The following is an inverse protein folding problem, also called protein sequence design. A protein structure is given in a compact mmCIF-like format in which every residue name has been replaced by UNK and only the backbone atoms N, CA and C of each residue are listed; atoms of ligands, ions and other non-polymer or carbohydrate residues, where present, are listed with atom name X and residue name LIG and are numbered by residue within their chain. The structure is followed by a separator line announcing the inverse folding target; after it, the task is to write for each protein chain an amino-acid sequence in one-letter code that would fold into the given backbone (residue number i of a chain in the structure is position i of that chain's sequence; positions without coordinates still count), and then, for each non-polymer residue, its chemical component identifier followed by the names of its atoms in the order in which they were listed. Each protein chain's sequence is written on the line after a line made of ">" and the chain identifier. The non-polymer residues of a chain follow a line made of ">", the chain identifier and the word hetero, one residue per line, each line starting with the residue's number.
data_IF_922115588633
#
_entry.id   IF_922115588633
#
_cell.length_a   1.000
_cell.length_b   1.000
_cell.length_c   1.000
_cell.angle_alpha   90.00
_cell.angle_beta   90.00
_cell.angle_gamma   90.00
#
_symmetry.space_group_name_H-M   'P 1'
#
loop_
_entity.id
_entity.type
_entity.pdbx_description
1 polymer ?
#
# COMPACT_ATOMS: atom_id res chain seq x y z
N UNK A 1 1.52 20.02 -37.67
CA UNK A 1 1.38 21.02 -37.29
C UNK A 1 2.75 20.99 -35.55
N UNK A 2 2.91 22.20 -35.52
CA UNK A 2 4.12 21.60 -34.48
C UNK A 2 3.04 21.54 -33.44
N UNK A 3 2.11 22.53 -32.95
CA UNK A 3 1.37 21.83 -31.57
C UNK A 3 0.93 20.49 -31.36
N UNK A 4 0.75 19.33 -32.82
CA UNK A 4 0.21 18.21 -32.93
C UNK A 4 1.33 17.10 -32.56
N UNK A 5 2.27 17.95 -32.66
CA UNK A 5 3.85 16.90 -32.41
C UNK A 5 4.02 17.19 -30.96
N UNK A 6 3.78 17.89 -30.23
CA UNK A 6 3.96 18.65 -29.11
C UNK A 6 3.17 17.27 -28.29
N UNK A 7 1.90 17.69 -28.59
CA UNK A 7 1.09 16.46 -27.76
C UNK A 7 1.43 14.98 -28.04
N UNK A 8 1.85 14.84 -29.02
CA UNK A 8 2.40 13.28 -29.63
C UNK A 8 3.69 12.90 -28.06
N UNK A 9 4.72 13.41 -28.38
CA UNK A 9 5.85 13.35 -27.75
C UNK A 9 5.18 13.43 -26.15
N UNK A 10 4.54 14.43 -25.35
CA UNK A 10 3.88 14.34 -24.17
C UNK A 10 3.24 13.07 -23.73
N UNK A 11 2.10 12.43 -25.01
CA UNK A 11 1.26 11.18 -24.97
C UNK A 11 2.25 10.19 -24.55
N UNK A 12 3.63 9.83 -25.67
CA UNK A 12 4.76 8.97 -25.52
C UNK A 12 5.15 9.00 -23.99
N UNK A 13 5.54 10.23 -23.06
CA UNK A 13 6.14 10.17 -22.23
C UNK A 13 5.01 9.77 -21.38
N UNK A 14 4.26 9.84 -21.16
CA UNK A 14 2.84 9.53 -19.98
C UNK A 14 2.95 8.14 -20.32
N UNK A 15 2.67 7.34 -20.88
CA UNK A 15 2.83 5.91 -21.41
C UNK A 15 3.78 5.18 -20.64
N UNK A 16 5.01 5.81 -21.25
CA UNK A 16 6.56 5.29 -20.35
C UNK A 16 6.27 5.32 -18.94
N UNK A 17 6.06 6.96 -18.48
CA UNK A 17 5.47 6.65 -17.16
C UNK A 17 4.81 6.01 -16.19
N UNK A 18 3.60 5.51 -17.12
CA UNK A 18 2.59 4.79 -16.64
C UNK A 18 2.96 3.06 -16.35
N UNK A 19 4.24 2.81 -17.55
CA UNK A 19 4.42 1.39 -17.33
C UNK A 19 5.64 1.22 -16.13
N UNK A 20 6.23 2.33 -15.89
CA UNK A 20 7.48 2.86 -14.86
C UNK A 20 6.74 2.25 -13.56
N UNK A 21 5.82 3.54 -13.73
CA UNK A 21 4.96 2.96 -12.13
C UNK A 21 4.66 1.74 -12.08
N UNK A 22 3.72 1.04 -13.28
CA UNK A 22 3.20 -0.52 -12.79
C UNK A 22 4.38 -1.48 -12.26
N UNK A 23 5.48 -1.12 -13.09
CA UNK A 23 6.45 -2.08 -13.14
C UNK A 23 7.35 -1.80 -11.62
N UNK A 24 7.65 -0.68 -10.86
CA UNK A 24 7.93 -0.60 -9.49
C UNK A 24 6.58 -1.20 -8.52
N UNK A 25 5.79 -0.69 -8.99
CA UNK A 25 4.26 -1.52 -7.80
C UNK A 25 4.24 -2.91 -7.79
N UNK A 26 4.95 -3.56 -9.10
CA UNK A 26 4.45 -5.23 -9.05
C UNK A 26 5.52 -5.80 -8.51
N UNK A 27 7.15 -4.85 -8.73
CA UNK A 27 8.36 -5.38 -7.49
C UNK A 27 8.35 -5.35 -6.46
N UNK A 28 7.43 -3.82 -5.74
CA UNK A 28 7.14 -3.92 -4.22
C UNK A 28 6.61 -5.00 -3.75
N UNK A 29 5.44 -5.32 -4.62
CA UNK A 29 4.37 -6.70 -4.04
C UNK A 29 4.61 -7.83 -4.21
N UNK A 30 5.91 -8.34 -4.96
CA UNK A 30 6.51 -9.51 -5.13
C UNK A 30 7.88 -9.49 -3.84
N UNK A 31 8.33 -8.16 -3.39
CA UNK A 31 8.90 -8.04 -2.38
C UNK A 31 8.31 -8.47 -0.88
N UNK A 32 6.62 -8.05 -0.68
CA UNK A 32 5.87 -8.28 0.46
C UNK A 32 6.05 -9.56 0.53
N UNK A 33 5.83 -10.15 -0.47
CA UNK A 33 5.10 -11.73 -0.78
C UNK A 33 5.72 -12.67 -0.57
N UNK A 34 7.79 -11.73 -1.01
CA UNK A 34 8.65 -12.92 -0.86
C UNK A 34 8.94 -12.55 1.28
N UNK A 35 8.60 -11.94 1.64
CA UNK A 35 8.73 -10.98 3.18
C UNK A 35 8.03 -11.92 4.03
N UNK A 36 6.68 -12.56 3.55
CA UNK A 36 5.84 -13.10 4.00
C UNK A 36 6.05 -14.44 4.09
N UNK A 37 6.32 -15.11 3.10
CA UNK A 37 7.08 -16.77 2.83
C UNK A 37 7.98 -16.73 3.79
N UNK A 38 9.06 -16.14 4.28
CA UNK A 38 10.26 -16.42 4.09
C UNK A 38 10.51 -16.25 6.65
N UNK A 39 9.13 -15.21 6.59
CA UNK A 39 9.25 -14.35 7.72
C UNK A 39 8.68 -15.26 8.75
N UNK A 40 9.36 -15.03 10.18
CA UNK A 40 8.64 -15.92 11.18
C UNK A 40 8.13 -15.13 12.30
N UNK A 41 6.69 -15.85 12.48
CA UNK A 41 5.95 -14.89 13.36
C UNK A 41 5.95 -15.22 15.10
N UNK A 42 5.98 -13.54 15.37
CA UNK A 42 6.48 -13.12 16.65
C UNK A 42 4.96 -12.96 17.62
N UNK A 43 3.95 -12.89 17.46
CA UNK A 43 3.08 -12.48 17.85
C UNK A 43 2.86 -11.16 18.44
N UNK A 44 3.59 -10.32 17.95
CA UNK A 44 3.79 -9.05 18.96
C UNK A 44 2.99 -8.14 18.09
N UNK A 45 2.31 -7.55 18.37
CA UNK A 45 1.12 -6.69 17.57
C UNK A 45 2.04 -5.61 17.43
N UNK A 46 1.23 -5.03 16.01
CA UNK A 46 2.00 -4.28 15.05
C UNK A 46 0.60 -3.23 14.53
N UNK A 47 1.24 -1.74 14.27
CA UNK A 47 -0.10 -1.18 14.13
C UNK A 47 0.36 -0.78 12.31
N UNK A 48 -0.35 -1.28 11.28
CA UNK A 48 0.07 -0.97 10.06
C UNK A 48 -0.62 0.87 10.01
N UNK A 49 -0.15 1.21 8.91
CA UNK A 49 -1.31 2.46 8.26
C UNK A 49 -0.97 2.85 6.68
N UNK A 50 -1.62 2.00 5.88
CA UNK A 50 -1.53 2.55 4.29
C UNK A 50 -1.65 4.67 3.97
N UNK A 51 -0.97 4.50 2.77
CA UNK A 51 -0.64 6.13 2.26
C UNK A 51 -2.34 6.58 2.21
N UNK A 52 -3.62 6.19 1.93
CA UNK A 52 -5.09 6.60 2.28
C UNK A 52 -5.61 7.17 3.80
N UNK A 53 -4.57 6.51 4.98
CA UNK A 53 -4.86 6.48 6.31
C UNK A 53 -6.09 5.49 6.97
N UNK A 54 -5.91 4.58 6.13
CA UNK A 54 -6.65 3.24 6.78
C UNK A 54 -5.20 2.46 7.43
N UNK A 55 -6.18 2.47 9.11
CA UNK A 55 -5.58 1.65 10.08
C UNK A 55 -5.90 0.55 10.14
N UNK A 56 -4.92 -0.34 10.37
CA UNK A 56 -5.28 -1.77 10.93
C UNK A 56 -4.08 -2.15 12.26
N UNK A 57 -4.69 -2.72 13.15
CA UNK A 57 -3.75 -3.73 13.75
C UNK A 57 -3.24 -4.95 13.19
N UNK A 58 -2.44 -5.35 13.27
CA UNK A 58 -1.80 -6.76 13.08
C UNK A 58 -1.44 -7.59 13.86
N UNK A 59 -1.42 -9.25 13.67
CA UNK A 59 -0.98 -9.83 14.92
C UNK A 59 0.58 -9.98 15.14
N UNK A 60 1.08 -9.57 13.92
CA UNK A 60 2.93 -9.27 14.11
C UNK A 60 3.32 -8.54 12.78
N UNK A 61 4.23 -8.50 12.69
CA UNK A 61 5.00 -7.56 11.31
C UNK A 61 4.86 -8.98 9.98
N UNK A 62 4.47 -10.15 10.58
CA UNK A 62 4.55 -11.19 9.37
C UNK A 62 3.06 -10.87 8.52
N UNK A 63 2.16 -11.21 9.09
CA UNK A 63 0.76 -11.00 9.19
C UNK A 63 0.22 -9.56 8.35
N UNK A 64 1.16 -8.57 8.81
CA UNK A 64 0.88 -7.12 7.65
C UNK A 64 1.69 -7.39 6.17
N UNK A 65 2.48 -7.99 6.05
CA UNK A 65 3.25 -8.53 4.58
C UNK A 65 2.22 -9.12 4.02
N UNK A 66 2.20 -10.39 4.46
CA UNK A 66 1.04 -11.42 3.89
C UNK A 66 -0.38 -10.20 3.45
N UNK A 67 -0.98 -9.56 4.05
CA UNK A 67 -1.69 -8.49 3.86
C UNK A 67 -1.11 -8.25 2.80
N UNK A 68 -0.50 -7.51 2.72
CA UNK A 68 -0.32 -6.56 1.84
C UNK A 68 0.05 -6.91 0.12
N UNK A 69 0.49 -8.30 0.68
CA UNK A 69 0.55 -8.99 -0.52
C UNK A 69 -0.74 -9.45 -0.92
N UNK A 70 -1.52 -10.35 -0.30
CA UNK A 70 -2.80 -10.88 -0.41
C UNK A 70 -4.00 -9.95 -1.19
N UNK A 71 -3.85 -8.81 -0.45
CA UNK A 71 -4.64 -7.95 -0.64
C UNK A 71 -4.69 -6.71 -1.89
N UNK A 72 -3.47 -6.55 -2.26
CA UNK A 72 -2.49 -5.58 -2.79
C UNK A 72 -2.41 -4.53 -1.96
N UNK A 73 -2.19 -4.34 -1.42
CA UNK A 73 -1.97 -3.32 0.08
C UNK A 73 -0.56 -2.78 0.52
N UNK A 74 -0.11 -1.92 1.22
CA UNK A 74 0.60 -1.46 1.23
C UNK A 74 1.03 -0.79 2.69
N UNK A 75 0.30 -1.15 3.87
CA UNK A 75 0.31 -0.65 4.76
C UNK A 75 1.64 -1.20 5.34
N UNK A 76 2.28 0.68 6.16
CA UNK A 76 3.38 0.53 6.60
C UNK A 76 3.58 0.45 8.73
N UNK A 77 4.29 -0.15 8.61
CA UNK A 77 4.68 -0.06 10.22
C UNK A 77 4.66 1.56 10.95
N UNK A 78 3.43 1.59 11.60
CA UNK A 78 3.92 2.79 12.38
C UNK A 78 3.80 2.51 14.52
N UNK A 79 3.75 3.27 15.16
CA UNK A 79 4.12 2.85 16.17
C UNK A 79 2.61 2.54 17.31
N UNK A 80 2.48 1.74 18.05
CA UNK A 80 1.27 0.58 17.84
C UNK A 80 0.36 1.52 18.58
N UNK A 81 0.54 3.03 19.17
CA UNK A 81 -0.55 3.66 19.54
C UNK A 81 -0.97 4.95 18.59
N UNK A 82 -0.41 4.84 16.86
CA UNK A 82 -1.42 5.24 16.31
C UNK A 82 -2.27 4.91 15.69
N UNK A 83 -2.65 3.41 16.02
CA UNK A 83 -3.58 2.81 15.48
C UNK A 83 -4.61 2.37 17.00
N UNK A 84 -5.57 2.95 16.75
CA UNK A 84 -6.53 3.52 17.69
C UNK A 84 -7.13 1.70 17.94
N UNK A 85 -6.65 1.75 19.37
CA UNK A 85 -6.33 0.66 19.95
C UNK A 85 -7.91 -0.11 20.31
N UNK A 86 -8.87 -0.19 19.45
CA UNK A 86 -9.90 -1.08 19.77
C UNK A 86 -9.57 -2.62 19.53
N UNK A 87 -9.95 -3.34 20.60
CA UNK A 87 -9.78 -4.26 20.95
C UNK A 87 -10.55 -5.42 19.58
N UNK A 88 -10.34 -5.58 18.51
CA UNK A 88 -11.20 -5.44 17.76
C UNK A 88 -10.41 -5.99 16.25
N UNK A 89 -9.98 -7.11 16.77
CA UNK A 89 -8.93 -7.81 15.25
C UNK A 89 -9.46 -7.83 14.50
N UNK A 90 -8.54 -7.26 13.15
CA UNK A 90 -8.79 -7.49 11.85
C UNK A 90 -10.60 -6.68 11.64
N UNK A 91 -10.60 -5.33 11.98
CA UNK A 91 -11.05 -4.26 11.71
C UNK A 91 -10.08 -3.27 11.13
N UNK A 92 -10.06 -2.78 9.87
CA UNK A 92 -9.56 -1.22 9.19
C UNK A 92 -10.31 0.11 9.79
N UNK A 93 -9.53 1.17 10.30
CA UNK A 93 -10.27 1.77 10.34
C UNK A 93 -9.48 3.64 9.49
N UNK A 94 -10.48 4.04 8.83
CA UNK A 94 -9.99 5.15 8.21
C UNK A 94 -9.58 6.18 9.56
N UNK A 95 -8.54 7.32 9.66
CA UNK A 95 -8.50 8.35 9.51
C UNK A 95 -9.63 9.41 9.56
N UNK A 96 -10.21 10.25 10.03
CA UNK A 96 -11.17 11.34 9.62
C UNK A 96 -10.19 12.44 8.83
N UNK A 97 -9.19 12.66 8.75
CA UNK A 97 -8.62 13.30 7.65
C UNK A 97 -8.43 13.00 6.56
N UNK A 98 -8.50 11.73 5.92
CA UNK A 98 -8.37 11.42 4.45
C UNK A 98 -9.94 11.10 4.29
N UNK A 99 -10.22 11.40 3.05
CA UNK A 99 -12.33 11.94 2.90
C UNK A 99 -11.91 10.66 1.66
N UNK A 100 -13.25 10.46 0.92
CA UNK A 100 -13.81 9.17 0.97
C UNK A 100 -13.00 9.04 -0.12
N UNK A 101 -12.15 9.98 -1.16
CA UNK A 101 -11.79 9.82 -2.51
C UNK A 101 -10.75 8.84 -2.71
N UNK A 102 -9.75 8.44 -1.59
CA UNK A 102 -8.75 7.98 -1.45
C UNK A 102 -9.21 6.37 -2.09
N UNK A 103 -9.33 6.03 -2.64
CA UNK A 103 -10.06 4.56 -3.41
C UNK A 103 -9.36 4.43 -4.79
N UNK A 104 -8.46 5.45 -5.19
CA UNK A 104 -7.66 5.36 -6.61
C UNK A 104 -6.53 4.52 -6.04
N UNK A 105 -6.22 3.34 -6.74
CA UNK A 105 -5.33 2.42 -7.12
C UNK A 105 -4.10 2.28 -5.80
N UNK A 106 -4.37 1.62 -4.71
CA UNK A 106 -3.45 1.50 -4.10
C UNK A 106 -2.19 0.72 -4.92
N UNK A 107 -1.47 1.27 -5.50
CA UNK A 107 -0.92 1.17 -5.83
C UNK A 107 0.64 0.60 -5.28
N UNK A 108 0.44 -0.84 -4.88
CA UNK A 108 1.52 -1.60 -4.12
C UNK A 108 2.60 -2.12 -5.25
#
# INVERSE_FOLDING_TARGET
>A
NMISYILFVEFILLLHLRRCYSHVDSAKLEEECKIADICRHDQVPVCGIDDCGEMRTFIDTCDMHEYNCDSRKDFIQKPAHECWVTCKRGRSFKKPLYGEDCMKSNLV
#
